data_IF_079786909964
#
_entry.id   IF_079786909964
#
_cell.length_a   1.000
_cell.length_b   1.000
_cell.length_c   1.000
_cell.angle_alpha   90.00
_cell.angle_beta   90.00
_cell.angle_gamma   90.00
#
_symmetry.space_group_name_H-M   'P 1'
#
loop_
_entity.id
_entity.type
_entity.pdbx_description
1 polymer ?
#
# COMPACT_ATOMS: atom_id res chain seq x y z
N UNK A 1 16.40 -0.22 -4.43
CA UNK A 1 15.14 -0.44 -5.39
C UNK A 1 14.57 1.17 -5.52
N UNK A 2 13.57 1.42 -6.51
CA UNK A 2 13.28 2.53 -6.43
C UNK A 2 11.53 3.10 -5.42
N UNK A 3 11.84 4.62 -5.42
CA UNK A 3 10.67 5.00 -4.11
C UNK A 3 9.15 4.22 -4.34
N UNK A 4 9.05 4.01 -5.64
CA UNK A 4 7.13 3.33 -6.03
C UNK A 4 7.80 1.93 -6.08
N UNK A 5 6.62 1.19 -5.91
CA UNK A 5 6.37 -0.54 -6.20
C UNK A 5 4.99 -0.02 -7.20
N UNK A 6 5.25 0.00 -8.86
CA UNK A 6 3.90 -0.12 -9.45
C UNK A 6 3.79 -0.76 -10.38
N UNK A 7 5.08 -1.97 -10.66
CA UNK A 7 5.15 -2.89 -11.42
C UNK A 7 6.49 -3.87 -11.19
N UNK A 8 6.39 -4.71 -12.06
CA UNK A 8 7.59 -5.81 -11.92
C UNK A 8 8.90 -5.04 -11.91
N UNK A 9 8.56 -4.60 -13.45
CA UNK A 9 9.83 -3.45 -14.02
C UNK A 9 10.36 -2.86 -13.14
N UNK A 10 9.95 -2.20 -11.65
CA UNK A 10 10.66 -1.31 -10.97
C UNK A 10 11.51 -2.25 -9.87
N UNK A 11 11.70 -3.33 -10.13
CA UNK A 11 12.48 -4.11 -9.49
C UNK A 11 13.69 -4.51 -10.43
N UNK A 12 15.03 -4.90 -9.57
CA UNK A 12 15.95 -5.19 -10.27
C UNK A 12 16.15 -6.72 -9.84
N UNK A 13 17.03 -7.77 -10.43
CA UNK A 13 17.18 -9.10 -9.24
C UNK A 13 17.51 -9.35 -7.86
N UNK A 14 18.73 -8.06 -8.29
CA UNK A 14 18.98 -7.69 -6.66
C UNK A 14 18.00 -7.16 -5.82
N UNK A 15 17.13 -6.70 -6.05
CA UNK A 15 16.03 -5.62 -5.38
C UNK A 15 15.12 -7.03 -4.69
N UNK A 16 14.27 -8.32 -5.55
CA UNK A 16 14.00 -9.44 -5.70
C UNK A 16 14.39 -10.73 -4.39
N UNK A 17 15.71 -10.63 -4.48
CA UNK A 17 16.80 -11.54 -3.89
C UNK A 17 16.61 -10.89 -2.49
N UNK A 18 16.55 -9.02 -2.02
CA UNK A 18 16.24 -8.52 -0.36
C UNK A 18 14.84 -8.67 -0.36
N UNK A 19 14.13 -8.62 -0.72
CA UNK A 19 12.45 -8.85 -0.55
C UNK A 19 12.60 -10.07 -0.18
N UNK A 20 13.17 -11.12 -0.56
CA UNK A 20 12.65 -12.51 -0.28
C UNK A 20 13.55 -12.98 1.33
N UNK A 21 14.56 -12.37 0.99
CA UNK A 21 15.55 -12.23 2.60
C UNK A 21 14.62 -11.36 3.50
N UNK A 22 14.01 -10.30 3.28
CA UNK A 22 13.16 -9.80 4.14
C UNK A 22 11.69 -10.31 4.91
N UNK A 23 11.32 -11.06 3.72
CA UNK A 23 9.62 -11.94 3.52
C UNK A 23 10.39 -13.27 4.72
N UNK A 24 11.47 -13.85 4.38
CA UNK A 24 11.67 -15.16 5.16
C UNK A 24 12.14 -14.32 6.92
N UNK A 25 12.53 -13.38 7.08
CA UNK A 25 12.50 -13.03 8.37
C UNK A 25 11.26 -12.52 8.95
N UNK A 26 10.37 -12.11 8.15
CA UNK A 26 9.07 -11.47 8.34
C UNK A 26 8.53 -13.22 8.87
N UNK A 27 8.75 -14.24 8.11
CA UNK A 27 7.78 -15.42 8.47
C UNK A 27 8.10 -16.08 10.11
N UNK A 28 9.39 -15.52 10.07
CA UNK A 28 9.39 -15.92 11.47
C UNK A 28 8.77 -15.11 13.02
N UNK A 29 8.71 -13.44 12.26
CA UNK A 29 7.64 -13.16 13.26
C UNK A 29 6.34 -13.53 13.40
N UNK A 30 5.65 -14.21 12.32
CA UNK A 30 4.50 -15.17 12.56
C UNK A 30 4.32 -16.35 13.55
N UNK A 31 5.39 -16.89 13.95
CA UNK A 31 5.41 -17.67 14.50
C UNK A 31 5.78 -17.45 16.16
N UNK A 32 6.23 -16.30 16.68
CA UNK A 32 6.21 -15.25 17.62
C UNK A 32 4.59 -15.49 18.27
N UNK A 33 4.47 -14.96 19.34
CA UNK A 33 3.86 -14.85 20.29
C UNK A 33 2.84 -13.93 20.23
N UNK A 34 3.66 -12.45 20.52
CA UNK A 34 3.99 -11.23 20.06
C UNK A 34 4.71 -10.63 18.70
N UNK A 35 3.48 -10.79 17.70
CA UNK A 35 3.96 -10.80 16.14
C UNK A 35 3.96 -8.95 16.10
N UNK A 36 5.04 -8.44 16.65
CA UNK A 36 5.56 -6.96 16.54
C UNK A 36 6.83 -6.75 16.21
N UNK A 37 7.27 -6.06 15.30
CA UNK A 37 8.13 -5.20 15.40
C UNK A 37 8.17 -3.65 15.06
N UNK A 38 9.17 -3.24 15.30
CA UNK A 38 9.07 -1.37 15.38
C UNK A 38 9.18 -1.08 14.50
N UNK A 39 9.73 -1.06 13.31
CA UNK A 39 10.11 -0.99 11.52
C UNK A 39 9.18 0.18 11.83
N UNK A 40 8.41 0.13 11.59
CA UNK A 40 7.45 1.21 10.95
C UNK A 40 6.68 1.89 11.97
N UNK A 41 7.52 2.08 12.83
CA UNK A 41 6.53 2.95 14.21
C UNK A 41 6.60 4.18 13.85
N UNK A 42 5.37 5.07 13.72
CA UNK A 42 5.25 6.66 13.85
C UNK A 42 4.77 6.40 12.08
N UNK A 43 4.95 5.87 11.44
CA UNK A 43 4.06 5.58 9.56
C UNK A 43 2.99 5.38 9.62
N UNK A 44 2.28 5.97 9.35
CA UNK A 44 0.72 5.65 8.54
C UNK A 44 0.83 5.16 7.18
N UNK A 45 0.26 3.76 7.14
CA UNK A 45 -0.02 3.30 5.68
C UNK A 45 -2.08 3.39 5.10
N UNK A 46 -2.06 3.85 4.36
CA UNK A 46 -3.24 3.46 3.59
C UNK A 46 -3.55 2.47 2.43
N UNK A 47 -4.74 1.76 3.03
CA UNK A 47 -4.92 0.82 2.30
C UNK A 47 -5.82 1.00 0.88
N UNK A 48 -5.92 1.15 -0.06
CA UNK A 48 -7.14 2.45 -0.64
C UNK A 48 -7.44 1.61 -1.87
N UNK A 49 -8.83 0.47 -1.46
CA UNK A 49 -9.14 -0.30 -2.71
C UNK A 49 -10.39 -0.04 -2.90
N UNK A 50 -10.28 0.13 -4.80
CA UNK A 50 -11.44 0.62 -4.91
C UNK A 50 -12.25 -0.81 -5.99
N UNK A 51 -11.30 -1.65 -5.46
CA UNK A 51 -12.07 -3.42 -5.54
C UNK A 51 -12.34 -3.84 -4.59
N UNK A 52 -13.01 -5.03 -4.71
CA UNK A 52 -12.77 -6.13 -3.63
C UNK A 52 -11.56 -6.99 -3.76
N UNK A 53 -10.95 -7.23 -2.36
CA UNK A 53 -9.60 -8.14 -2.61
C UNK A 53 -9.45 -8.24 -1.23
N UNK A 54 -10.26 -8.90 -0.70
CA UNK A 54 -10.00 -9.21 1.12
C UNK A 54 -8.69 -9.93 1.33
N UNK A 55 -8.62 -10.67 0.70
CA UNK A 55 -7.11 -11.24 0.75
C UNK A 55 -6.00 -10.32 0.73
N UNK A 56 -5.96 -9.43 0.00
CA UNK A 56 -4.83 -8.55 -0.34
C UNK A 56 -4.61 -7.82 0.80
N UNK A 57 -6.06 -7.00 0.98
CA UNK A 57 -6.03 -5.89 1.74
C UNK A 57 -5.91 -6.43 3.27
N UNK A 58 -6.27 -7.70 3.41
CA UNK A 58 -6.17 -7.92 4.67
C UNK A 58 -4.52 -8.33 4.86
N UNK A 59 -3.58 -8.02 3.87
CA UNK A 59 -2.72 -9.01 4.02
C UNK A 59 -1.75 -8.17 4.57
N UNK A 60 -1.72 -6.68 3.76
CA UNK A 60 -1.17 -5.63 3.49
C UNK A 60 -1.70 -4.57 5.16
N UNK A 61 -2.48 -4.77 5.79
CA UNK A 61 -3.36 -4.26 6.75
C UNK A 61 -2.55 -5.08 8.29
N UNK A 62 -2.47 -6.63 8.37
CA UNK A 62 -1.73 -6.87 9.15
C UNK A 62 -0.31 -6.82 9.40
N UNK A 63 0.51 -6.83 7.77
CA UNK A 63 1.69 -6.48 7.84
C UNK A 63 1.75 -5.38 8.35
N UNK A 64 1.19 -4.40 8.26
CA UNK A 64 1.88 -2.75 8.43
C UNK A 64 1.54 -3.22 10.10
N UNK A 65 0.50 -3.36 10.25
CA UNK A 65 0.61 -3.86 11.91
C UNK A 65 1.54 -4.32 12.82
N UNK A 66 1.96 -5.65 12.19
CA UNK A 66 3.18 -6.32 12.80
C UNK A 66 4.36 -5.52 12.99
N UNK A 67 4.52 -4.58 11.81
CA UNK A 67 5.48 -3.18 12.11
C UNK A 67 5.06 -2.36 12.54
N UNK A 68 3.96 -2.32 13.38
CA UNK A 68 4.17 -1.09 14.14
C UNK A 68 3.34 0.55 13.11
N UNK A 69 2.91 0.02 12.03
CA UNK A 69 2.57 1.09 11.47
C UNK A 69 1.40 1.49 11.83
N UNK A 70 0.60 2.57 11.96
CA UNK A 70 -0.86 2.75 11.87
C UNK A 70 -1.31 2.36 10.57
N UNK A 71 -2.46 1.56 10.64
CA UNK A 71 -3.38 1.15 9.06
C UNK A 71 -4.65 1.70 9.16
N UNK A 72 -4.78 2.35 8.12
CA UNK A 72 -6.15 3.05 7.52
C UNK A 72 -6.86 2.22 6.43
N UNK A 73 -7.76 1.56 6.03
CA UNK A 73 -8.42 0.79 5.05
C UNK A 73 -9.02 1.80 4.74
N UNK A 74 -9.13 1.94 3.10
CA UNK A 74 -10.32 2.94 2.77
C UNK A 74 -10.81 2.06 1.11
N UNK A 75 -11.85 2.21 1.15
CA UNK A 75 -12.66 1.55 0.19
C UNK A 75 -13.35 2.49 -0.83
N UNK A 76 -12.77 2.45 -2.16
CA UNK A 76 -13.83 3.67 -3.05
C UNK A 76 -15.26 3.55 -3.58
N UNK A 77 -15.13 1.84 -3.34
CA UNK A 77 -16.80 2.03 -3.59
C UNK A 77 -17.91 1.79 -3.25
N UNK A 78 -18.50 3.14 -3.27
CA UNK A 78 -19.26 3.88 -2.58
C UNK A 78 -19.47 5.05 -2.07
N UNK A 79 -17.97 5.48 -2.41
CA UNK A 79 -17.38 6.10 -1.37
C UNK A 79 -17.80 7.66 -2.10
N UNK A 80 -17.05 8.94 -1.54
CA UNK A 80 -16.68 10.55 -2.82
C UNK A 80 -16.55 10.02 -3.93
N UNK A 81 -15.86 8.69 -4.60
CA UNK A 81 -15.66 8.37 -6.02
C UNK A 81 -17.06 8.45 -6.81
N UNK A 82 -18.40 7.87 -5.93
CA UNK A 82 -19.59 7.69 -6.63
C UNK A 82 -20.66 8.81 -6.79
N UNK A 83 -19.80 10.04 -5.31
CA UNK A 83 -20.51 11.28 -5.49
C UNK A 83 -19.68 12.21 -6.07
N UNK A 84 -18.71 11.78 -7.17
CA UNK A 84 -18.23 13.06 -8.06
C UNK A 84 -17.13 13.08 -8.02
N UNK A 85 -16.59 12.45 -7.06
CA UNK A 85 -14.99 13.13 -6.29
C UNK A 85 -13.96 12.39 -7.11
N UNK A 86 -13.27 13.01 -7.32
CA UNK A 86 -12.21 12.44 -8.71
C UNK A 86 -11.29 11.53 -7.42
N UNK A 87 -10.39 10.88 -8.37
CA UNK A 87 -9.52 9.53 -7.57
C UNK A 87 -8.07 10.88 -7.10
N UNK A 88 -7.89 11.56 -7.86
CA UNK A 88 -6.56 12.68 -7.57
C UNK A 88 -7.33 13.75 -6.66
N UNK A 89 -8.97 13.98 -6.32
CA UNK A 89 -9.17 14.65 -5.19
C UNK A 89 -8.89 13.89 -4.12
N UNK A 90 -9.33 12.89 -4.37
CA UNK A 90 -9.38 11.64 -3.02
C UNK A 90 -7.94 11.89 -2.71
N UNK A 91 -6.74 11.26 -3.40
CA UNK A 91 -5.32 11.44 -2.53
C UNK A 91 -4.60 12.18 -2.34
N UNK A 92 -5.27 13.74 -3.03
CA UNK A 92 -4.95 14.81 -2.47
C UNK A 92 -5.56 15.02 -1.09
N UNK A 93 -6.35 15.06 -0.95
CA UNK A 93 -7.63 15.08 0.52
C UNK A 93 -6.48 13.71 1.68
N UNK A 94 -6.50 12.74 0.92
CA UNK A 94 -5.64 11.51 1.57
C UNK A 94 -4.50 12.26 2.45
N UNK A 95 -3.96 13.04 1.26
CA UNK A 95 -2.25 12.70 1.95
C UNK A 95 -1.98 14.41 2.72
N UNK A 96 -2.76 15.07 2.79
CA UNK A 96 -3.29 15.95 3.41
C UNK A 96 -3.06 16.02 4.92
N UNK A 97 -3.42 14.76 5.34
CA UNK A 97 -3.55 14.35 6.40
C UNK A 97 -2.34 13.87 6.95
N UNK A 98 -0.85 13.40 5.94
CA UNK A 98 0.16 13.08 6.55
C UNK A 98 0.44 11.40 6.72
N UNK A 99 0.51 11.00 5.43
CA UNK A 99 0.33 8.96 4.50
C UNK A 99 1.44 8.89 4.36
N UNK A 100 2.42 8.50 4.75
CA UNK A 100 3.73 7.65 4.07
C UNK A 100 3.59 6.68 3.09
N UNK A 101 2.78 5.94 3.11
CA UNK A 101 2.72 4.88 2.34
C UNK A 101 1.27 4.89 1.85
N UNK A 102 0.77 4.74 0.21
CA UNK A 102 -0.65 4.47 0.30
C UNK A 102 -0.55 2.95 -0.70
N UNK A 103 -0.75 1.79 -0.35
CA UNK A 103 -1.72 0.43 -0.92
C UNK A 103 -2.12 0.23 -1.61
N UNK A 104 -2.53 0.70 -3.07
CA UNK A 104 -4.31 0.86 -3.89
C UNK A 104 -4.13 -0.16 -4.46
N UNK A 105 -5.25 -0.73 -4.72
CA UNK A 105 -6.13 -1.10 -6.34
C UNK A 105 -7.12 -0.81 -6.63
N UNK A 106 -7.14 -0.51 -8.11
CA UNK A 106 -8.03 0.29 -8.46
C UNK A 106 -8.15 -0.35 -10.18
N UNK A 107 -9.11 -0.16 -10.56
CA UNK A 107 -10.17 -1.18 -11.82
C UNK A 107 -9.14 -0.52 -13.17
N UNK A 108 -8.61 0.45 -13.32
CA UNK A 108 -8.42 1.61 -14.13
C UNK A 108 -6.52 0.91 -14.47
N UNK A 109 -6.34 0.55 -15.51
CA UNK A 109 -4.46 0.82 -15.96
C UNK A 109 -4.12 1.98 -15.71
N UNK A 110 -2.88 2.09 -14.70
CA UNK A 110 -1.88 2.88 -14.67
C UNK A 110 -2.53 3.89 -14.00
N UNK A 111 -3.79 3.77 -13.18
CA UNK A 111 -3.82 4.50 -11.94
C UNK A 111 -2.76 4.97 -10.65
N UNK A 112 -2.30 3.33 -10.38
CA UNK A 112 -1.13 3.75 -9.36
C UNK A 112 -0.14 4.47 -9.69
N UNK A 113 0.31 5.10 -10.96
CA UNK A 113 1.02 5.26 -11.42
C UNK A 113 0.91 6.95 -11.54
N UNK A 114 -0.47 6.99 -11.68
CA UNK A 114 -1.26 8.61 -12.21
C UNK A 114 -1.07 9.04 -10.41
N UNK A 115 -1.37 7.89 -9.52
CA UNK A 115 -1.38 8.73 -7.90
C UNK A 115 0.25 8.77 -7.74
N UNK A 116 1.23 7.94 -8.10
CA UNK A 116 2.14 8.41 -7.56
C UNK A 116 3.11 10.00 -7.90
N UNK A 117 2.27 10.49 -9.08
CA UNK A 117 2.61 11.51 -9.47
C UNK A 117 2.07 12.88 -8.55
N UNK A 118 1.12 12.59 -7.95
CA UNK A 118 0.26 13.34 -7.35
C UNK A 118 0.49 13.20 -5.58
N UNK A 119 1.33 12.33 -5.47
CA UNK A 119 1.59 12.60 -3.79
C UNK A 119 3.29 12.25 -3.41
N UNK A 120 4.02 12.76 -2.63
CA UNK A 120 5.03 12.04 -2.02
C UNK A 120 5.26 10.76 -0.73
N UNK A 121 3.74 10.42 -1.19
CA UNK A 121 4.01 9.10 -0.25
C UNK A 121 4.72 8.19 -0.80
N UNK A 122 4.90 6.63 -0.74
CA UNK A 122 5.19 5.68 -1.11
C UNK A 122 4.08 5.23 -1.64
N UNK A 123 4.28 4.98 -2.99
CA UNK A 123 3.01 4.32 -3.70
C UNK A 123 3.25 2.95 -4.11
N UNK A 124 2.56 1.61 -3.50
CA UNK A 124 2.57 0.18 -3.81
C UNK A 124 1.25 -0.08 -4.61
N UNK A 125 1.73 -0.80 -5.51
CA UNK A 125 0.64 -1.27 -6.62
C UNK A 125 -0.07 -2.72 -6.16
N UNK A 126 -1.55 -2.72 -6.01
CA UNK A 126 -1.84 -4.00 -5.63
C UNK A 126 -2.89 -4.39 -6.25
N UNK A 127 -2.75 -4.28 -7.42
CA UNK A 127 -3.28 -4.86 -8.73
C UNK A 127 -3.74 -3.44 -9.47
N UNK A 128 -4.42 -3.43 -10.59
CA UNK A 128 -4.55 -2.02 -11.51
C UNK A 128 -5.76 -2.70 -13.01
N UNK A 129 -5.97 -2.28 -13.67
CA UNK A 129 -6.44 -3.11 -14.86
C UNK A 129 -5.82 -3.68 -16.00
N UNK A 130 -4.69 -3.90 -15.74
CA UNK A 130 -2.91 -3.80 -16.61
C UNK A 130 -3.24 -5.20 -16.27
#
# INVERSE_FOLDING_TARGET
MKKHLLSINDLEPADVDELFATAAQMHDVQGRSVKKLPALRGRTIINLFFEDSTRTRSSFEIAGKWLSADTINITGKGSSASKGESLRDTVLTICAIGVDALVMRHGASGAAKQVSEWTDAVVINAGDGT
#
